data_IF_538546314064
#
_entry.id   IF_538546314064
#
_cell.length_a   1.000
_cell.length_b   1.000
_cell.length_c   1.000
_cell.angle_alpha   90.00
_cell.angle_beta   90.00
_cell.angle_gamma   90.00
#
_symmetry.space_group_name_H-M   'P 1'
#
loop_
_entity.id
_entity.type
_entity.pdbx_description
1 polymer ?
#
# COMPACT_ATOMS: atom_id res chain seq x y z
N UNK A 1 -12.77 5.63 -3.97
CA UNK A 1 -11.43 6.63 -3.73
C UNK A 1 -11.88 7.84 -3.07
N UNK A 2 -12.49 8.31 -2.97
CA UNK A 2 -12.91 9.72 -2.56
C UNK A 2 -13.34 9.85 -1.08
N UNK A 3 -14.26 8.68 -1.19
CA UNK A 3 -14.47 8.04 0.42
C UNK A 3 -13.57 7.94 1.42
N UNK A 4 -12.77 7.17 1.01
CA UNK A 4 -11.43 6.40 1.45
C UNK A 4 -10.22 7.76 1.91
N UNK A 5 -10.20 8.88 0.96
CA UNK A 5 -9.36 9.89 0.88
C UNK A 5 -9.80 10.75 1.76
N UNK A 6 -11.12 10.75 2.15
CA UNK A 6 -11.97 11.18 3.30
C UNK A 6 -11.64 10.60 4.43
N UNK A 7 -12.02 9.36 4.14
CA UNK A 7 -11.63 8.63 5.74
C UNK A 7 -10.25 9.03 6.56
N UNK A 8 -8.99 8.86 5.64
CA UNK A 8 -8.15 9.14 6.20
C UNK A 8 -7.86 11.02 6.41
N UNK A 9 -8.56 12.30 5.99
CA UNK A 9 -8.53 13.10 6.12
C UNK A 9 -8.86 13.22 7.62
N UNK A 10 -10.05 12.23 7.60
CA UNK A 10 -10.99 12.71 9.21
C UNK A 10 -10.07 12.22 10.30
N UNK A 11 -9.52 10.60 10.22
CA UNK A 11 -8.35 10.85 10.81
C UNK A 11 -7.06 11.30 11.29
N UNK A 12 -6.62 12.07 10.26
CA UNK A 12 -5.69 13.22 10.38
C UNK A 12 -5.59 13.77 11.32
N UNK A 13 -6.93 14.75 11.20
CA UNK A 13 -7.81 15.65 11.97
C UNK A 13 -8.21 15.18 13.48
N UNK A 14 -8.45 14.17 13.61
CA UNK A 14 -8.11 13.41 15.42
C UNK A 14 -7.14 13.26 15.70
N UNK A 15 -6.45 13.04 15.06
CA UNK A 15 -4.86 13.12 15.47
C UNK A 15 -4.16 13.86 16.05
N UNK A 16 -4.15 15.00 14.76
CA UNK A 16 -3.38 16.49 14.48
C UNK A 16 -4.32 17.37 15.61
N UNK A 17 -5.33 17.80 15.59
CA UNK A 17 -6.09 18.72 16.06
C UNK A 17 -6.55 18.25 17.83
N UNK A 18 -7.11 19.46 18.67
CA UNK A 18 -7.42 19.28 19.56
C UNK A 18 -9.16 18.79 19.89
N UNK A 19 -9.57 19.77 18.87
CA UNK A 19 -11.04 19.37 18.70
C UNK A 19 -11.31 19.70 17.28
N UNK A 20 -11.95 18.82 16.29
CA UNK A 20 -12.17 19.24 14.88
C UNK A 20 -13.84 18.51 14.62
N UNK A 21 -13.86 19.31 13.33
CA UNK A 21 -15.21 19.28 12.64
C UNK A 21 -15.03 18.41 11.03
N UNK A 22 -16.02 17.67 10.75
CA UNK A 22 -15.86 17.57 9.67
C UNK A 22 -17.36 17.51 8.60
N UNK A 23 -17.77 17.78 7.44
CA UNK A 23 -18.81 18.01 6.79
C UNK A 23 -18.56 17.80 5.30
N UNK A 24 -18.82 16.76 5.09
CA UNK A 24 -18.76 16.23 3.02
C UNK A 24 -20.00 15.69 2.61
N UNK A 25 -20.02 15.25 1.17
CA UNK A 25 -21.01 13.99 0.76
C UNK A 25 -21.30 12.75 1.67
N UNK A 26 -20.09 12.77 2.41
CA UNK A 26 -20.12 11.52 2.93
C UNK A 26 -20.39 10.96 4.29
N UNK A 27 -19.84 12.49 5.35
CA UNK A 27 -19.85 12.18 7.11
C UNK A 27 -20.09 13.55 7.35
N UNK A 28 -20.68 13.55 8.10
CA UNK A 28 -20.89 14.85 9.12
C UNK A 28 -20.43 14.63 10.62
N UNK A 29 -19.78 15.37 11.01
CA UNK A 29 -19.05 15.17 12.24
C UNK A 29 -19.34 16.36 13.08
N UNK A 30 -19.61 16.58 14.29
CA UNK A 30 -20.42 16.06 14.76
C UNK A 30 -22.22 15.74 14.43
N UNK A 31 -22.64 14.99 14.12
CA UNK A 31 -24.13 14.57 13.77
C UNK A 31 -25.29 15.62 14.19
N UNK A 32 -26.16 16.61 13.48
CA UNK A 32 -26.92 17.50 14.06
C UNK A 32 -27.89 17.34 15.23
N UNK A 33 -27.71 16.76 16.28
CA UNK A 33 -28.92 16.28 17.27
C UNK A 33 -28.56 16.84 18.48
N UNK A 34 -28.94 16.70 19.44
CA UNK A 34 -28.84 17.33 20.97
C UNK A 34 -28.01 16.24 21.58
N UNK A 35 -27.50 17.10 22.11
CA UNK A 35 -26.34 16.00 23.25
C UNK A 35 -26.70 16.98 24.14
N UNK A 36 -27.23 16.20 25.24
CA UNK A 36 -27.02 16.94 27.16
C UNK A 36 -27.31 18.04 26.89
N UNK A 37 -28.57 18.74 26.17
CA UNK A 37 -28.85 19.82 26.56
C UNK A 37 -28.74 20.79 25.47
N UNK A 38 -27.12 20.96 24.76
CA UNK A 38 -26.46 21.55 23.82
C UNK A 38 -26.43 20.93 22.14
N UNK A 39 -26.10 21.43 21.56
CA UNK A 39 -25.84 21.39 20.11
C UNK A 39 -24.66 20.79 20.30
N UNK A 40 -23.85 20.03 20.13
CA UNK A 40 -22.31 19.44 19.51
C UNK A 40 -21.78 20.01 18.65
N UNK A 41 -20.84 20.57 18.33
CA UNK A 41 -20.48 21.40 16.80
C UNK A 41 -18.93 20.90 16.93
N UNK A 42 -18.17 20.17 17.67
CA UNK A 42 -16.76 19.48 17.34
C UNK A 42 -16.05 18.38 18.11
N UNK A 43 -15.74 17.77 17.74
CA UNK A 43 -15.35 16.46 18.10
C UNK A 43 -14.00 16.27 18.77
N UNK A 44 -13.51 15.56 20.06
CA UNK A 44 -12.37 15.08 20.32
C UNK A 44 -11.75 14.04 20.16
N UNK A 45 -11.03 13.41 20.01
CA UNK A 45 -10.02 12.13 20.14
C UNK A 45 -9.40 12.05 21.23
N UNK A 46 -10.17 11.21 22.63
CA UNK A 46 -9.76 10.41 23.85
C UNK A 46 -9.63 9.67 23.63
N UNK A 47 -8.06 9.36 24.43
CA UNK A 47 -6.94 9.28 24.38
C UNK A 47 -6.66 10.14 23.53
N UNK A 48 -5.55 10.98 23.16
CA UNK A 48 -4.72 11.17 21.85
C UNK A 48 -3.08 10.40 21.25
N UNK A 49 -3.45 9.86 20.25
CA UNK A 49 -1.90 9.52 19.84
C UNK A 49 -0.25 10.41 20.59
N UNK A 50 0.24 9.47 21.53
CA UNK A 50 1.14 9.86 22.60
C UNK A 50 2.34 10.71 21.50
N UNK A 51 2.75 9.74 20.35
CA UNK A 51 3.81 10.43 19.22
C UNK A 51 2.89 10.99 18.43
N UNK A 52 3.17 12.02 17.63
CA UNK A 52 2.68 13.08 16.56
C UNK A 52 4.18 13.72 16.07
N UNK A 53 3.65 13.87 14.67
CA UNK A 53 2.82 13.47 13.55
C UNK A 53 2.77 12.04 14.05
N UNK A 54 1.71 11.41 13.37
CA UNK A 54 1.17 9.71 13.73
C UNK A 54 1.99 8.98 12.27
N UNK A 55 2.78 8.04 12.22
CA UNK A 55 3.99 7.80 11.30
C UNK A 55 2.67 7.04 10.89
N UNK A 56 2.47 6.84 9.52
CA UNK A 56 1.19 6.27 8.78
C UNK A 56 2.11 5.39 7.28
N UNK A 57 2.25 4.09 7.15
CA UNK A 57 2.12 2.96 6.22
C UNK A 57 1.15 2.81 5.23
N UNK A 58 1.16 3.27 3.81
CA UNK A 58 0.03 2.53 2.73
C UNK A 58 0.74 1.66 2.25
N UNK A 59 0.37 0.56 1.39
CA UNK A 59 0.78 -0.60 0.09
C UNK A 59 0.47 0.04 -1.03
N UNK A 60 1.45 0.04 -1.52
CA UNK A 60 1.88 0.89 -3.10
C UNK A 60 1.18 -0.26 -4.20
N UNK A 61 0.32 -0.50 -4.81
CA UNK A 61 -0.61 -1.29 -5.49
C UNK A 61 -0.72 -1.60 -7.06
N UNK A 62 -0.34 -0.18 -7.75
CA UNK A 62 -0.64 0.09 -8.76
C UNK A 62 -0.14 1.27 -9.73
N UNK A 63 1.23 1.72 -8.58
CA UNK A 63 1.46 3.23 -9.43
C UNK A 63 0.85 4.51 -9.49
N UNK A 64 -0.51 4.42 -9.31
CA UNK A 64 -1.26 5.32 -9.44
C UNK A 64 -0.75 6.68 -8.98
N UNK A 65 -1.10 7.65 -10.05
CA UNK A 65 -0.24 9.37 -9.96
C UNK A 65 -0.91 9.38 -8.65
N UNK A 66 -2.65 9.63 -8.83
CA UNK A 66 -3.16 9.98 -7.70
C UNK A 66 -3.13 9.48 -6.54
N UNK A 67 -2.97 8.54 -6.44
CA UNK A 67 -2.50 7.48 -5.22
C UNK A 67 -1.11 7.80 -4.36
N UNK A 68 -0.43 8.33 -5.09
CA UNK A 68 1.37 8.76 -4.75
C UNK A 68 1.15 10.15 -4.62
N UNK A 69 0.12 10.51 -5.18
CA UNK A 69 -0.09 12.02 -4.76
C UNK A 69 -0.73 12.41 -3.61
N UNK A 70 -1.88 11.29 -2.96
CA UNK A 70 -2.30 11.36 -2.35
C UNK A 70 -1.16 11.17 -0.99
N UNK A 71 -0.73 10.35 -0.94
CA UNK A 71 0.33 9.72 -0.08
C UNK A 71 1.70 10.81 0.36
N UNK A 72 1.91 11.73 -0.77
CA UNK A 72 3.30 12.54 -0.92
C UNK A 72 2.07 13.73 0.24
N UNK A 73 1.04 14.14 -0.20
CA UNK A 73 0.48 15.62 0.48
C UNK A 73 0.40 14.76 1.44
N UNK A 74 0.04 13.95 2.13
CA UNK A 74 -0.24 13.35 3.60
C UNK A 74 0.93 12.67 4.42
N UNK A 75 2.09 12.80 3.62
CA UNK A 75 3.33 11.91 4.54
C UNK A 75 3.39 10.88 4.60
N UNK A 76 2.46 9.92 3.88
CA UNK A 76 2.27 8.59 4.27
C UNK A 76 3.59 7.98 3.57
N UNK A 77 4.21 7.04 4.41
CA UNK A 77 5.33 6.26 3.78
C UNK A 77 4.65 5.08 3.47
N UNK A 78 5.28 4.60 1.90
CA UNK A 78 5.30 3.18 1.12
C UNK A 78 5.55 2.11 1.74
N UNK A 79 5.00 1.20 1.01
CA UNK A 79 4.65 -0.08 1.47
C UNK A 79 4.84 -1.22 -0.13
N UNK A 80 5.85 -1.70 -0.44
CA UNK A 80 5.58 -2.57 -1.76
C UNK A 80 6.03 -3.85 -1.33
N UNK A 81 5.08 -4.78 -1.96
CA UNK A 81 4.80 -6.02 -1.79
C UNK A 81 4.65 -6.98 -2.73
N UNK A 82 5.64 -7.99 -3.01
CA UNK A 82 5.32 -9.21 -4.19
C UNK A 82 4.74 -8.38 -5.79
N UNK A 83 5.32 -7.65 -5.90
CA UNK A 83 5.91 -6.50 -6.96
C UNK A 83 7.17 -7.06 -8.18
N UNK A 84 7.04 -7.06 -9.19
CA UNK A 84 8.22 -7.57 -10.58
C UNK A 84 8.99 -6.15 -9.92
N UNK A 85 10.21 -6.94 -10.23
CA UNK A 85 11.49 -5.73 -9.96
C UNK A 85 11.37 -4.39 -10.73
N UNK A 86 11.23 -4.29 -11.99
CA UNK A 86 10.57 -3.50 -12.91
C UNK A 86 9.77 -2.26 -13.04
N UNK A 87 8.69 -3.17 -12.00
CA UNK A 87 7.97 -2.34 -11.20
C UNK A 87 8.01 -1.22 -9.92
N UNK A 88 8.69 -2.05 -9.62
CA UNK A 88 9.72 -2.04 -7.95
C UNK A 88 10.55 0.01 -8.34
N UNK A 89 11.52 -0.16 -9.18
CA UNK A 89 12.21 0.65 -9.51
C UNK A 89 11.41 1.65 -9.88
N UNK A 90 10.49 1.78 -11.05
CA UNK A 90 9.82 2.51 -11.61
C UNK A 90 8.80 3.66 -10.47
N UNK A 91 8.33 2.72 -9.41
CA UNK A 91 7.46 3.48 -8.27
C UNK A 91 8.07 3.77 -7.46
N UNK A 92 9.51 3.36 -7.28
CA UNK A 92 10.82 4.12 -6.19
C UNK A 92 10.51 5.49 -6.58
N UNK A 93 10.99 5.53 -8.11
CA UNK A 93 10.98 7.12 -8.45
C UNK A 93 10.00 8.25 -8.39
N UNK A 94 8.31 7.45 -8.80
CA UNK A 94 7.29 7.93 -9.04
C UNK A 94 6.64 8.10 -7.58
N UNK A 95 7.19 7.76 -7.05
CA UNK A 95 7.10 8.08 -5.50
C UNK A 95 7.92 9.24 -5.05
N UNK A 96 9.21 9.10 -5.24
CA UNK A 96 10.18 9.94 -5.05
C UNK A 96 9.95 11.57 -5.28
N UNK A 97 9.50 11.64 -6.83
CA UNK A 97 8.88 12.38 -7.46
C UNK A 97 7.51 13.54 -7.37
N UNK A 98 6.43 11.84 -6.75
CA UNK A 98 5.49 12.76 -6.09
C UNK A 98 5.94 12.67 -4.54
N UNK A 99 6.76 12.89 -3.82
CA UNK A 99 7.09 14.04 -2.85
C UNK A 99 7.69 15.22 -2.99
N UNK A 100 8.75 15.09 -4.01
CA UNK A 100 9.32 16.25 -4.63
C UNK A 100 8.07 17.72 -5.25
N UNK A 101 6.91 17.02 -5.48
CA UNK A 101 5.90 17.85 -5.68
C UNK A 101 5.38 18.80 -4.57
N UNK A 102 5.28 17.96 -3.23
CA UNK A 102 5.07 18.79 -2.30
C UNK A 102 6.28 18.81 -0.95
N UNK A 103 7.62 19.75 -1.84
CA UNK A 103 8.51 20.08 -1.46
C UNK A 103 9.01 19.25 -0.47
N UNK A 104 8.91 17.95 -0.34
CA UNK A 104 10.05 17.03 0.32
C UNK A 104 10.92 16.12 -0.57
N UNK A 105 12.36 16.67 -0.42
CA UNK A 105 13.57 15.94 -1.23
C UNK A 105 14.07 14.85 -0.73
N UNK A 106 12.97 13.80 -1.09
CA UNK A 106 13.99 11.86 -0.61
C UNK A 106 14.91 11.72 -1.34
N UNK A 107 15.58 11.05 -0.16
CA UNK A 107 16.63 9.88 -1.46
C UNK A 107 16.01 8.71 -1.93
N UNK A 108 15.95 7.84 -2.73
CA UNK A 108 15.52 7.02 -3.37
C UNK A 108 15.53 5.50 -2.43
N UNK A 109 14.27 5.22 -2.16
CA UNK A 109 14.14 3.96 -0.97
C UNK A 109 14.04 5.00 0.57
N UNK A 110 13.88 6.60 0.36
CA UNK A 110 14.08 6.71 1.65
C UNK A 110 12.02 7.00 1.79
N UNK A 111 11.78 6.88 3.53
CA UNK A 111 10.17 6.44 3.57
C UNK A 111 9.23 5.31 2.47
N UNK A 112 10.19 4.32 2.23
CA UNK A 112 9.71 3.19 1.40
C UNK A 112 10.36 1.60 2.42
N UNK A 113 9.61 0.84 1.83
CA UNK A 113 9.43 -0.67 2.32
C UNK A 113 9.47 -0.94 1.33
N UNK A 114 10.09 -2.24 1.59
CA UNK A 114 10.16 -3.52 0.65
C UNK A 114 9.81 -4.97 1.06
N UNK A 115 8.31 -5.58 0.76
CA UNK A 115 8.23 -6.68 1.34
C UNK A 115 8.38 -7.97 0.34
N UNK A 116 9.22 -8.86 1.01
CA UNK A 116 9.35 -10.20 -0.04
C UNK A 116 8.76 -11.35 0.90
N UNK A 117 8.46 -12.33 0.36
CA UNK A 117 7.95 -13.50 0.59
C UNK A 117 9.36 -14.59 0.50
N UNK A 118 9.71 -14.64 1.73
CA UNK A 118 11.00 -15.57 1.62
C UNK A 118 10.71 -17.05 2.20
N UNK A 119 11.20 -18.39 1.74
CA UNK A 119 11.25 -19.23 2.10
C UNK A 119 12.87 -20.41 2.20
N UNK A 120 13.55 -20.68 3.60
CA UNK A 120 14.62 -21.13 3.64
C UNK A 120 14.40 -22.54 4.08
N UNK A 121 15.56 -23.30 3.42
CA UNK A 121 15.56 -25.19 3.63
C UNK A 121 17.12 -24.79 3.46
N UNK A 122 17.29 -26.51 3.66
CA UNK A 122 19.15 -26.81 3.29
C UNK A 122 19.54 -26.53 2.19
N UNK A 123 18.89 -26.16 1.54
CA UNK A 123 19.24 -26.29 -0.13
C UNK A 123 18.23 -25.65 -0.99
N UNK A 124 18.67 -25.02 -2.51
CA UNK A 124 17.61 -24.52 -2.93
C UNK A 124 16.68 -25.51 -3.47
N UNK A 125 16.99 -26.74 -3.94
CA UNK A 125 15.65 -27.71 -4.35
C UNK A 125 14.76 -27.94 -3.56
N UNK A 126 15.23 -28.23 -2.48
CA UNK A 126 14.27 -28.31 -1.66
C UNK A 126 13.20 -26.99 -1.36
N UNK A 127 13.63 -26.11 -0.87
CA UNK A 127 13.04 -24.52 -1.27
C UNK A 127 11.99 -24.53 -2.33
N UNK A 128 12.26 -24.65 -2.98
CA UNK A 128 12.20 -24.39 -4.32
C UNK A 128 10.10 -25.32 -4.37
N UNK A 129 10.89 -26.52 -3.70
CA UNK A 129 9.43 -27.79 -3.78
C UNK A 129 8.91 -27.75 -2.62
N UNK A 130 9.24 -26.98 -1.60
CA UNK A 130 8.41 -26.39 -0.50
C UNK A 130 7.99 -25.67 -0.59
N UNK A 131 7.89 -24.51 -1.36
CA UNK A 131 7.62 -23.21 -1.45
C UNK A 131 6.30 -23.17 -2.58
N UNK A 132 6.90 -24.57 -3.31
CA UNK A 132 5.61 -24.53 -4.59
C UNK A 132 4.50 -24.64 -4.24
N UNK A 133 3.67 -25.25 -3.24
CA UNK A 133 2.10 -25.22 -3.21
C UNK A 133 1.72 -23.52 -2.21
N UNK A 134 2.85 -22.85 -1.50
CA UNK A 134 2.15 -22.04 -1.31
C UNK A 134 2.34 -20.33 -2.21
N UNK A 135 3.24 -21.03 -3.21
CA UNK A 135 3.30 -20.38 -4.29
C UNK A 135 2.04 -20.44 -5.04
N UNK A 136 1.33 -21.11 -5.42
CA UNK A 136 0.42 -21.73 -6.25
C UNK A 136 -1.10 -21.42 -5.58
N UNK A 137 -0.96 -21.21 -4.68
CA UNK A 137 -2.37 -20.89 -3.64
C UNK A 137 -2.46 -19.30 -3.66
N UNK A 138 -1.33 -18.45 -3.56
CA UNK A 138 -0.84 -17.36 -3.14
C UNK A 138 -1.24 -16.83 -5.03
N UNK A 139 -0.80 -17.34 -6.05
CA UNK A 139 -0.95 -17.38 -6.98
C UNK A 139 -3.00 -17.37 -8.13
N UNK A 140 -3.49 -18.36 -7.14
CA UNK A 140 -5.05 -18.53 -7.50
C UNK A 140 -5.84 -17.41 -6.77
N UNK A 141 -5.32 -16.98 -5.64
CA UNK A 141 -5.97 -15.85 -5.30
C UNK A 141 -5.85 -14.30 -5.72
N UNK A 142 -4.61 -14.22 -6.23
CA UNK A 142 -4.36 -12.63 -6.47
C UNK A 142 -4.29 -12.39 -8.05
N UNK A 143 -4.37 -13.71 -8.74
CA UNK A 143 -4.40 -13.60 -10.46
C UNK A 143 -5.96 -12.98 -10.59
N UNK A 144 -7.22 -13.66 -9.97
CA UNK A 144 -8.38 -13.02 -10.28
C UNK A 144 -8.63 -11.35 -9.78
N UNK A 145 -8.04 -11.24 -9.14
CA UNK A 145 -7.63 -9.94 -8.49
C UNK A 145 -7.05 -8.93 -9.53
N UNK A 146 -6.50 -9.17 -10.46
CA UNK A 146 -5.11 -8.24 -11.11
C UNK A 146 -4.23 -7.70 -10.35
N UNK A 147 -3.94 -9.06 -8.99
CA UNK A 147 -2.79 -8.30 -8.05
C UNK A 147 -1.10 -8.74 -8.05
N UNK A 148 -1.36 -9.92 -9.39
CA UNK A 148 0.04 -10.12 -9.97
C UNK A 148 0.54 -9.24 -10.93
N UNK A 149 1.65 -8.73 -10.80
CA UNK A 149 2.62 -7.88 -11.83
C UNK A 149 3.56 -8.40 -12.09
N UNK A 150 3.32 -9.67 -12.63
CA UNK A 150 4.31 -10.63 -13.42
C UNK A 150 4.49 -9.84 -14.73
N UNK A 151 6.00 -10.01 -15.13
CA UNK A 151 6.25 -9.96 -16.70
C UNK A 151 5.18 -10.86 -17.90
N UNK A 152 5.12 -10.79 -19.04
CA UNK A 152 4.29 -11.60 -20.57
C UNK A 152 5.13 -13.19 -20.31
N UNK A 153 6.34 -13.23 -20.07
CA UNK A 153 7.15 -14.54 -19.71
C UNK A 153 6.69 -15.42 -18.50
N UNK A 154 6.19 -14.64 -17.39
CA UNK A 154 6.30 -15.46 -16.39
C UNK A 154 4.51 -15.55 -16.21
N UNK A 155 3.77 -14.33 -16.45
CA UNK A 155 2.17 -14.63 -17.10
C UNK A 155 1.93 -16.04 -17.95
N UNK A 156 2.86 -16.05 -19.29
CA UNK A 156 2.63 -17.20 -19.79
C UNK A 156 2.84 -18.71 -19.01
N UNK A 157 4.08 -18.69 -18.31
CA UNK A 157 4.37 -19.55 -17.36
C UNK A 157 3.68 -20.30 -16.22
N UNK A 158 2.55 -19.22 -15.68
CA UNK A 158 1.70 -19.22 -14.82
C UNK A 158 0.25 -19.18 -15.43
N UNK A 159 -0.04 -18.96 -16.62
CA UNK A 159 -1.28 -18.98 -17.27
C UNK A 159 -1.98 -17.84 -17.17
N UNK A 160 -3.11 -17.65 -17.97
CA UNK A 160 -4.02 -16.40 -18.65
C UNK A 160 -5.01 -17.13 -17.31
N UNK A 161 -5.10 -15.75 -16.03
CA UNK A 161 -5.75 -15.69 -15.27
C UNK A 161 -5.61 -16.11 -13.96
N UNK A 162 -4.23 -16.72 -13.87
CA UNK A 162 -3.51 -17.13 -12.77
C UNK A 162 -3.82 -18.91 -12.59
N UNK A 163 -4.62 -19.40 -13.36
CA UNK A 163 -5.13 -20.52 -13.74
C UNK A 163 -4.12 -21.87 -14.15
N UNK A 164 -2.88 -21.66 -13.97
CA UNK A 164 -1.80 -22.73 -14.05
C UNK A 164 -1.04 -23.52 -12.90
N UNK A 165 -0.69 -24.64 -13.75
CA UNK A 165 0.11 -25.38 -12.43
C UNK A 165 1.16 -25.09 -12.88
N UNK A 166 1.94 -24.99 -12.01
CA UNK A 166 3.32 -25.21 -11.87
C UNK A 166 3.89 -23.47 -11.61
N UNK A 167 4.93 -23.51 -10.30
CA UNK A 167 5.59 -22.21 -10.93
C UNK A 167 6.83 -21.90 -11.58
N UNK A 168 7.06 -21.09 -12.17
CA UNK A 168 8.07 -21.01 -13.54
C UNK A 168 9.47 -21.86 -13.35
N UNK A 169 9.87 -22.27 -13.86
CA UNK A 169 11.40 -22.61 -13.97
C UNK A 169 12.38 -21.59 -13.77
N UNK A 170 13.15 -21.64 -13.04
CA UNK A 170 14.59 -20.37 -12.76
C UNK A 170 15.07 -20.57 -14.36
N UNK A 171 14.89 -20.53 -15.65
CA UNK A 171 15.71 -20.10 -16.42
C UNK A 171 16.87 -19.50 -16.30
N UNK A 172 17.76 -19.55 -16.39
CA UNK A 172 18.87 -18.66 -15.91
C UNK A 172 19.15 -17.21 -16.99
N UNK A 173 19.37 -16.34 -16.86
CA UNK A 173 19.23 -15.22 -17.54
C UNK A 173 20.97 -15.17 -16.81
N UNK A 174 21.96 -15.36 -17.68
CA UNK A 174 23.35 -14.77 -16.92
C UNK A 174 23.62 -14.22 -18.15
N UNK A 175 23.46 -12.17 -17.63
CA UNK A 175 24.21 -11.43 -18.18
C UNK A 175 24.98 -10.59 -16.83
N UNK A 176 25.38 -9.77 -17.58
CA UNK A 176 25.75 -8.69 -16.47
C UNK A 176 25.35 -7.02 -16.02
#
# INVERSE_FOLDING_TARGET
>A
RALFEEQIEIILKAFNEEAFSHRSTHYTLPPEVPYRGYQLRELTLVPRPIHRPVEIWQPIVSGNPRGLDFMAKHGIKGLILGTAEQFVDQWIHQYQEANARYGRHLELGECLALGYWLYLDRDRERAERSARPFFEEHVKFAAPLGMLRYNEDQMQAVGPGGVARHTPPARASRMC
#
